data_IF_889547828128
#
_entry.id   IF_889547828128
#
_cell.length_a   1.000
_cell.length_b   1.000
_cell.length_c   1.000
_cell.angle_alpha   90.00
_cell.angle_beta   90.00
_cell.angle_gamma   90.00
#
_symmetry.space_group_name_H-M   'P 1'
#
loop_
_entity.id
_entity.type
_entity.pdbx_description
1 polymer ?
#
# COMPACT_ATOMS: atom_id res chain seq x y z
N UNK A 1 8.59 -6.21 -2.06
CA UNK A 1 8.03 -4.51 -1.27
C UNK A 1 6.66 -4.66 -0.59
N UNK A 2 5.47 -4.65 -1.24
CA UNK A 2 4.37 -4.81 -0.65
C UNK A 2 4.01 -5.65 0.47
N UNK A 3 4.65 -7.07 0.88
CA UNK A 3 4.73 -7.34 1.94
C UNK A 3 5.36 -6.83 3.20
N UNK A 4 6.38 -6.13 2.79
CA UNK A 4 7.14 -5.22 3.64
C UNK A 4 6.43 -3.63 4.18
N UNK A 5 5.85 -3.22 2.84
CA UNK A 5 4.98 -1.77 3.32
C UNK A 5 3.55 -2.35 4.01
N UNK A 6 2.93 -3.58 3.96
CA UNK A 6 1.88 -4.06 4.91
C UNK A 6 2.26 -4.57 6.25
N UNK A 7 3.44 -4.89 6.56
CA UNK A 7 3.79 -5.55 8.29
C UNK A 7 4.41 -4.60 8.70
N UNK A 8 4.77 -3.11 7.92
CA UNK A 8 5.53 -1.58 8.77
C UNK A 8 3.97 -1.04 8.77
N UNK A 9 3.16 -0.86 7.77
CA UNK A 9 1.51 -0.19 8.27
C UNK A 9 1.12 -1.18 9.81
N UNK A 10 1.30 -1.97 9.84
CA UNK A 10 -0.06 -2.90 11.22
C UNK A 10 1.02 -2.86 12.29
N UNK A 11 2.77 -2.40 12.20
CA UNK A 11 3.34 -2.12 13.78
C UNK A 11 3.34 -1.36 13.97
N UNK A 12 3.68 -0.01 13.48
CA UNK A 12 4.10 1.00 13.09
C UNK A 12 3.43 1.48 14.54
N UNK A 13 1.90 1.37 14.66
CA UNK A 13 1.67 2.01 15.72
C UNK A 13 1.52 1.71 17.29
N UNK A 14 2.28 0.23 16.88
CA UNK A 14 2.32 0.02 18.17
C UNK A 14 3.31 0.73 18.87
N UNK A 15 4.37 0.93 18.10
CA UNK A 15 5.99 1.86 18.56
C UNK A 15 5.15 3.59 18.82
N UNK A 16 4.14 3.46 18.74
CA UNK A 16 3.94 5.62 18.86
C UNK A 16 3.95 5.31 20.53
N UNK A 17 4.76 6.44 21.18
CA UNK A 17 4.02 6.41 22.70
C UNK A 17 5.44 5.86 23.63
N UNK A 18 6.31 4.74 23.03
CA UNK A 18 6.85 3.51 23.73
C UNK A 18 8.10 4.13 23.25
N UNK A 19 8.77 3.87 22.16
CA UNK A 19 9.96 3.95 21.43
C UNK A 19 9.94 4.59 20.06
N UNK A 20 10.50 6.04 20.29
CA UNK A 20 10.47 6.88 19.30
C UNK A 20 11.15 6.49 17.82
N UNK A 21 12.73 5.60 18.36
CA UNK A 21 13.96 5.17 17.72
C UNK A 21 12.71 4.15 16.75
N UNK A 22 12.27 2.90 17.65
CA UNK A 22 11.73 2.52 16.55
C UNK A 22 10.80 2.44 15.39
N UNK A 23 9.93 3.58 16.39
CA UNK A 23 9.07 4.00 15.04
C UNK A 23 9.52 4.39 13.89
N UNK A 24 10.85 5.71 13.98
CA UNK A 24 11.22 6.49 13.01
C UNK A 24 12.09 5.09 12.06
N UNK A 25 12.87 4.46 12.65
CA UNK A 25 13.10 2.94 11.80
C UNK A 25 11.78 2.73 11.13
N UNK A 26 10.89 1.77 11.31
CA UNK A 26 10.21 1.59 10.82
C UNK A 26 9.40 2.51 9.75
N UNK A 27 9.13 4.20 10.08
CA UNK A 27 8.99 4.46 9.34
C UNK A 27 9.70 5.16 8.08
N UNK A 28 11.23 5.15 8.05
CA UNK A 28 11.90 4.96 6.86
C UNK A 28 12.19 3.42 6.38
N UNK A 29 11.62 2.29 6.95
CA UNK A 29 11.73 1.06 5.78
C UNK A 29 10.46 1.02 5.28
N UNK A 30 9.23 1.92 5.94
CA UNK A 30 7.85 1.76 5.09
C UNK A 30 8.26 2.70 3.77
N UNK A 31 8.45 3.93 3.68
CA UNK A 31 8.89 4.75 2.75
C UNK A 31 9.82 4.47 1.95
N UNK A 32 10.97 3.46 2.11
CA UNK A 32 11.37 3.36 1.11
C UNK A 32 10.78 1.58 -0.06
N UNK A 33 10.06 0.77 1.02
CA UNK A 33 9.32 -0.24 0.77
C UNK A 33 7.96 0.45 -0.46
N UNK A 34 7.01 1.43 0.07
CA UNK A 34 6.14 2.44 -0.69
C UNK A 34 6.09 2.61 -1.89
N UNK A 35 7.77 3.54 -2.22
CA UNK A 35 7.73 4.74 -3.15
C UNK A 35 8.36 3.29 -4.31
N UNK A 36 9.03 2.28 -3.80
CA UNK A 36 9.15 1.07 -4.69
C UNK A 36 8.12 0.48 -5.34
N UNK A 37 7.01 0.67 -4.98
CA UNK A 37 5.53 -0.17 -5.33
C UNK A 37 4.94 0.04 -6.40
N UNK A 38 5.23 1.82 -7.07
CA UNK A 38 4.67 2.64 -7.69
C UNK A 38 5.29 2.09 -9.21
N UNK A 39 6.05 2.33 -9.36
CA UNK A 39 6.90 2.04 -10.69
C UNK A 39 6.87 0.39 -11.00
N UNK A 40 6.87 -0.33 -10.26
CA UNK A 40 6.46 -1.87 -9.80
C UNK A 40 5.26 -2.25 -11.06
N UNK A 41 4.03 -1.67 -10.29
CA UNK A 41 2.88 -1.95 -10.53
C UNK A 41 2.45 -1.57 -11.78
N UNK A 42 2.95 -0.34 -12.10
CA UNK A 42 3.17 0.10 -14.04
C UNK A 42 3.87 -0.44 -14.78
N UNK A 43 5.13 -0.42 -14.20
CA UNK A 43 6.11 -1.59 -15.26
C UNK A 43 5.04 -3.15 -15.65
N UNK A 44 4.81 -4.03 -14.65
CA UNK A 44 3.81 -5.05 -14.78
C UNK A 44 2.48 -4.89 -15.25
N UNK A 45 2.03 -3.67 -15.13
CA UNK A 45 0.65 -3.57 -16.60
C UNK A 45 1.00 -3.17 -17.56
N UNK A 46 2.16 -2.86 -17.82
CA UNK A 46 2.54 -2.47 -19.70
C UNK A 46 3.58 -3.48 -19.99
N UNK A 47 3.90 -5.04 -19.02
CA UNK A 47 4.22 -6.27 -19.43
C UNK A 47 2.96 -7.28 -20.07
N UNK A 48 2.11 -7.30 -19.25
CA UNK A 48 1.40 -8.12 -18.85
C UNK A 48 0.49 -8.03 -19.19
N UNK A 49 -0.01 -6.52 -19.81
CA UNK A 49 -1.14 -6.13 -19.94
C UNK A 49 -1.51 -6.39 -22.06
N UNK A 50 -2.27 -6.20 -22.50
CA UNK A 50 -2.36 -5.87 -24.07
C UNK A 50 -2.14 -4.50 -24.18
N UNK A 51 -1.27 -4.69 -25.20
CA UNK A 51 -0.07 -3.69 -25.83
C UNK A 51 -1.12 -2.85 -26.46
N UNK A 52 -2.35 -2.82 -26.56
CA UNK A 52 -3.09 -2.13 -27.45
C UNK A 52 -4.33 -0.58 -26.36
N UNK A 53 -3.80 -1.89 -25.00
CA UNK A 53 -4.58 -1.00 -23.99
C UNK A 53 -3.66 -0.64 -22.76
N UNK A 54 -2.40 -0.58 -23.05
CA UNK A 54 -1.39 -0.32 -21.78
C UNK A 54 -1.43 1.38 -21.51
N UNK A 55 -1.83 2.29 -22.36
CA UNK A 55 -1.96 3.94 -22.23
C UNK A 55 -2.97 4.04 -21.01
N UNK A 56 -4.53 3.14 -21.75
CA UNK A 56 -5.33 3.17 -20.59
C UNK A 56 -5.37 2.27 -19.31
N UNK A 57 -5.02 1.13 -19.53
CA UNK A 57 -4.83 0.21 -17.56
C UNK A 57 -3.69 1.34 -16.79
N UNK A 58 -2.83 2.46 -17.20
CA UNK A 58 -2.00 3.05 -16.62
C UNK A 58 -3.02 3.85 -16.02
N UNK A 59 -3.28 4.81 -16.96
CA UNK A 59 -4.43 5.72 -16.34
C UNK A 59 -5.69 5.38 -15.79
N UNK A 60 -6.11 4.43 -15.77
CA UNK A 60 -7.02 4.07 -14.93
C UNK A 60 -6.30 3.56 -13.29
N UNK A 61 -5.25 2.84 -13.71
CA UNK A 61 -4.79 2.23 -12.26
C UNK A 61 -4.42 4.04 -11.80
N UNK A 62 -4.20 4.73 -12.23
CA UNK A 62 -3.39 5.66 -11.51
C UNK A 62 -4.65 7.01 -10.86
N UNK A 63 -5.58 6.77 -11.84
CA UNK A 63 -7.04 7.51 -11.18
C UNK A 63 -7.52 6.98 -10.01
N UNK A 64 -7.80 5.63 -10.14
CA UNK A 64 -7.78 4.51 -9.01
C UNK A 64 -6.91 5.05 -7.59
N UNK A 65 -5.88 4.65 -7.81
CA UNK A 65 -4.85 5.14 -6.62
C UNK A 65 -4.74 6.31 -5.87
N UNK A 66 -5.37 7.50 -7.09
CA UNK A 66 -5.04 8.51 -6.65
C UNK A 66 -6.82 9.00 -5.97
N UNK A 67 -7.87 8.24 -6.34
CA UNK A 67 -8.96 8.40 -5.74
C UNK A 67 -8.96 7.24 -4.15
N UNK A 68 -8.35 6.28 -4.04
CA UNK A 68 -8.01 5.78 -2.77
C UNK A 68 -7.17 6.69 -1.69
N UNK A 69 -6.21 7.36 -2.27
CA UNK A 69 -5.74 8.07 -1.98
C UNK A 69 -5.82 9.13 -1.02
N UNK A 70 -6.86 9.74 -1.78
CA UNK A 70 -7.77 11.09 -1.16
C UNK A 70 -8.54 10.15 -0.08
N UNK A 71 -9.15 8.88 -0.26
CA UNK A 71 -10.57 8.36 0.59
C UNK A 71 -9.51 8.11 1.98
N UNK A 72 -8.32 7.61 1.96
CA UNK A 72 -6.98 7.29 3.17
C UNK A 72 -6.96 8.49 3.77
N UNK A 73 -6.61 9.65 3.28
CA UNK A 73 -6.53 10.90 3.91
C UNK A 73 -7.26 11.79 4.78
N UNK A 74 -8.39 11.32 4.27
CA UNK A 74 -9.76 11.87 4.87
C UNK A 74 -9.96 10.66 5.90
N UNK A 75 -10.00 9.52 5.54
CA UNK A 75 -10.77 8.18 6.77
C UNK A 75 -9.61 8.38 7.71
N UNK A 76 -8.21 8.46 7.99
CA UNK A 76 -7.40 8.24 9.29
C UNK A 76 -8.07 9.00 10.09
N UNK A 77 -7.80 10.07 9.88
CA UNK A 77 -8.77 10.93 11.15
C UNK A 77 -9.49 10.73 12.07
N UNK A 78 -10.40 10.33 11.23
CA UNK A 78 -11.78 9.45 11.59
C UNK A 78 -11.17 8.41 12.18
N UNK A 79 -10.53 7.49 11.93
CA UNK A 79 -10.54 6.39 12.81
C UNK A 79 -9.57 6.78 13.95
N UNK A 80 -8.57 7.53 13.58
CA UNK A 80 -7.78 8.21 15.15
C UNK A 80 -9.01 8.64 16.27
N UNK A 81 -9.63 8.99 16.03
CA UNK A 81 -10.87 9.37 16.91
C UNK A 81 -11.27 8.44 17.21
N UNK A 82 -11.66 7.05 16.73
CA UNK A 82 -12.32 5.88 17.24
C UNK A 82 -11.35 5.11 17.82
N UNK A 83 -10.31 4.39 17.25
CA UNK A 83 -9.44 3.81 17.78
C UNK A 83 -7.77 4.24 18.40
N UNK A 84 -7.68 5.18 18.21
CA UNK A 84 -6.28 5.71 18.58
C UNK A 84 -5.17 5.66 17.35
N UNK A 85 -4.65 6.27 17.31
CA UNK A 85 -2.96 6.59 16.22
C UNK A 85 -2.45 4.78 16.78
N UNK A 86 -2.45 4.42 17.40
CA UNK A 86 -2.06 2.75 17.45
C UNK A 86 -2.24 2.02 16.78
N UNK A 87 -4.02 1.92 16.75
CA UNK A 87 -4.99 1.04 15.94
C UNK A 87 -5.04 1.86 14.45
N UNK A 88 -5.07 2.97 14.43
CA UNK A 88 -5.09 3.44 13.03
C UNK A 88 -4.40 3.13 11.59
N UNK A 89 -3.24 3.14 11.62
CA UNK A 89 -2.64 2.85 10.90
C UNK A 89 -2.79 1.21 10.15
N UNK A 90 -3.43 0.13 11.17
CA UNK A 90 -3.44 -1.30 10.94
C UNK A 90 -4.11 -1.30 10.08
N UNK A 91 -5.25 -0.32 9.65
CA UNK A 91 -6.32 -0.56 8.68
C UNK A 91 -5.85 -0.47 7.52
N UNK A 92 -4.67 0.27 7.13
CA UNK A 92 -3.75 0.53 5.57
C UNK A 92 -3.35 -0.99 5.24
N UNK A 93 -3.18 -1.79 6.23
CA UNK A 93 -2.84 -3.11 6.00
C UNK A 93 -3.77 -4.03 5.08
N UNK A 94 -4.81 -3.15 4.77
CA UNK A 94 -6.32 -4.23 4.05
C UNK A 94 -5.50 -3.98 2.50
N UNK A 95 -5.10 -2.43 2.38
CA UNK A 95 -4.70 -2.33 1.11
C UNK A 95 -3.76 -3.47 0.40
N UNK A 96 -2.01 -4.06 1.06
CA UNK A 96 -1.16 -4.94 0.90
C UNK A 96 -1.48 -6.23 1.17
N UNK A 97 -2.44 -6.70 1.48
CA UNK A 97 -3.19 -7.83 1.76
C UNK A 97 -3.97 -8.32 0.10
N UNK A 98 -4.85 -7.19 0.02
CA UNK A 98 -6.11 -7.57 -1.29
C UNK A 98 -4.86 -7.36 -2.68
N UNK A 99 -3.57 -6.63 -2.48
CA UNK A 99 -2.58 -6.67 -3.23
C UNK A 99 -2.19 -8.07 -3.36
N UNK A 100 -1.08 -8.52 -2.13
CA UNK A 100 -1.00 -9.73 -2.72
C UNK A 100 -1.48 -10.63 -3.11
N UNK A 101 -3.10 -10.69 -2.82
CA UNK A 101 -3.94 -12.13 -3.19
C UNK A 101 -4.08 -11.72 -4.46
N UNK A 102 -4.46 -10.52 -5.43
CA UNK A 102 -4.07 -10.44 -6.58
C UNK A 102 -2.86 -10.71 -7.09
N UNK A 103 -1.92 -10.51 -6.65
CA UNK A 103 -0.97 -10.62 -7.45
C UNK A 103 -0.79 -12.46 -7.57
N UNK A 104 -0.52 -13.12 -6.52
CA UNK A 104 -0.99 -14.65 -6.67
C UNK A 104 -1.72 -15.00 -7.20
N UNK A 105 -2.73 -14.68 -7.40
CA UNK A 105 -3.85 -15.24 -8.52
C UNK A 105 -3.48 -14.46 -10.01
N UNK A 106 -2.83 -13.42 -10.17
CA UNK A 106 -2.12 -13.42 -11.30
C UNK A 106 -1.20 -14.41 -11.50
N UNK A 107 -0.30 -14.51 -10.62
CA UNK A 107 1.32 -14.98 -11.27
C UNK A 107 0.58 -16.57 -11.47
N UNK A 108 -0.52 -17.20 -10.56
CA UNK A 108 -1.03 -18.55 -10.84
C UNK A 108 -1.68 -19.20 -12.31
N UNK A 109 -2.27 -17.47 -13.10
CA UNK A 109 -2.79 -17.15 -14.05
C UNK A 109 -1.67 -17.43 -15.64
N UNK A 110 -0.56 -17.03 -15.01
CA UNK A 110 0.84 -16.60 -15.56
C UNK A 110 1.11 -18.32 -16.13
N UNK A 111 1.66 -19.10 -15.63
CA UNK A 111 1.80 -20.85 -15.02
C UNK A 111 0.40 -21.33 -16.08
#
# INVERSE_FOLDING_TARGET
MLSVSGFCSLIIGFTFGVNNIAMIIIALIWGMSAVADSPQYSGMATEVGDKKYMGTAVTIQLAIGFFISIISIKLIPIVVDIVSWKYAFSILFLGPLCGLISLNKLRSKKE
#
